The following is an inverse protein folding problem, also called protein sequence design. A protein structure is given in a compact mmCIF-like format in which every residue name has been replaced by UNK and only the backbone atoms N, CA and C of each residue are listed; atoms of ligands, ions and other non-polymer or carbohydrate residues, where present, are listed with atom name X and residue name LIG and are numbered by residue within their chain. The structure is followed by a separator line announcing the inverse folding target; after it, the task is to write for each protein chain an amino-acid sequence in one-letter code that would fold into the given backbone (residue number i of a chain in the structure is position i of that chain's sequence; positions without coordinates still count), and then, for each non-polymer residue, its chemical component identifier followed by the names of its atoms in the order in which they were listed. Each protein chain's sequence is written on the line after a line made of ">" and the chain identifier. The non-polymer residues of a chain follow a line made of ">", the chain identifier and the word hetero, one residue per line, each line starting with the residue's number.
data_IF_593052984600
#
_entry.id   IF_593052984600
#
_cell.length_a   1.000
_cell.length_b   1.000
_cell.length_c   1.000
_cell.angle_alpha   90.00
_cell.angle_beta   90.00
_cell.angle_gamma   90.00
#
_symmetry.space_group_name_H-M   'P 1'
#
loop_
_entity.id
_entity.type
_entity.pdbx_description
1 polymer ?
#
# COMPACT_ATOMS: atom_id res chain seq x y z
N UNK A 1 5.17 -74.06 62.83
CA UNK A 1 6.15 -72.50 62.60
C UNK A 1 6.49 -71.97 61.03
N UNK A 2 7.27 -72.73 59.98
CA UNK A 2 7.35 -71.66 59.16
C UNK A 2 5.73 -72.15 58.03
N UNK A 3 5.25 -73.29 57.96
CA UNK A 3 4.27 -73.07 57.31
C UNK A 3 2.80 -72.30 57.78
N UNK A 4 2.11 -71.77 59.04
CA UNK A 4 1.52 -71.48 59.93
C UNK A 4 1.97 -69.72 59.45
N UNK A 5 3.12 -69.42 59.59
CA UNK A 5 3.81 -68.11 59.19
C UNK A 5 3.68 -67.61 57.40
N UNK A 6 3.47 -68.59 56.90
CA UNK A 6 2.77 -68.18 55.23
C UNK A 6 1.61 -68.03 55.18
N UNK A 7 0.96 -69.02 55.83
CA UNK A 7 -0.72 -68.67 55.58
C UNK A 7 -0.93 -66.99 56.41
N UNK A 8 -0.78 -67.24 57.34
CA UNK A 8 -1.04 -65.77 58.11
C UNK A 8 -0.70 -64.35 56.97
N UNK A 9 1.04 -64.34 56.67
CA UNK A 9 0.98 -63.74 55.23
C UNK A 9 0.49 -63.80 53.98
N UNK A 10 0.03 -64.62 53.66
CA UNK A 10 -1.14 -64.79 52.60
C UNK A 10 -2.65 -63.91 52.38
N UNK A 11 -2.71 -64.31 53.88
CA UNK A 11 -4.10 -63.64 54.91
C UNK A 11 -4.34 -61.85 54.81
N UNK A 12 -3.01 -61.63 55.58
CA UNK A 12 -2.40 -59.93 55.76
C UNK A 12 -2.30 -59.70 54.53
N UNK A 13 -1.54 -59.94 53.11
CA UNK A 13 -1.49 -59.74 51.90
C UNK A 13 -2.76 -59.14 51.27
N UNK A 14 -3.70 -60.41 50.81
CA UNK A 14 -4.87 -60.10 50.70
C UNK A 14 -5.76 -59.29 51.17
N UNK A 15 -5.64 -58.76 52.13
CA UNK A 15 -6.77 -57.81 53.48
C UNK A 15 -5.74 -56.50 52.64
N UNK A 16 -4.39 -56.31 52.15
CA UNK A 16 -4.03 -55.52 51.82
C UNK A 16 -4.28 -54.88 50.89
N UNK A 17 -4.43 -55.82 49.38
CA UNK A 17 -4.48 -55.90 48.75
C UNK A 17 -5.96 -55.25 48.16
N UNK A 18 -7.05 -56.04 49.34
CA UNK A 18 -8.68 -55.24 49.38
C UNK A 18 -8.71 -54.04 49.56
N UNK A 19 -7.71 -53.43 50.35
CA UNK A 19 -7.94 -52.06 51.25
C UNK A 19 -7.58 -51.25 49.88
N UNK A 20 -6.32 -51.68 49.28
CA UNK A 20 -5.48 -50.64 48.34
C UNK A 20 -7.08 -50.87 46.65
N UNK A 21 -7.52 -51.59 46.88
CA UNK A 21 -8.70 -51.66 45.31
C UNK A 21 -9.67 -51.15 45.81
N UNK A 22 -10.10 -51.13 47.36
CA UNK A 22 -11.24 -50.29 47.41
C UNK A 22 -10.96 -48.61 47.31
N UNK A 23 -9.46 -48.53 47.68
CA UNK A 23 -9.19 -47.05 47.80
C UNK A 23 -8.68 -46.46 46.41
N UNK A 24 -8.34 -47.47 45.65
CA UNK A 24 -8.00 -47.33 44.29
C UNK A 24 -9.77 -46.73 43.50
N UNK A 25 -10.28 -47.50 44.00
CA UNK A 25 -12.10 -47.34 43.40
C UNK A 25 -12.78 -45.61 43.99
N UNK A 26 -12.62 -45.75 45.33
CA UNK A 26 -12.60 -44.51 45.78
C UNK A 26 -11.79 -43.08 45.32
N UNK A 27 -10.93 -43.07 44.96
CA UNK A 27 -9.97 -42.29 44.50
C UNK A 27 -10.51 -42.05 42.94
N UNK A 28 -11.06 -43.15 42.25
CA UNK A 28 -11.45 -43.28 40.86
C UNK A 28 -12.43 -42.26 40.91
N UNK A 29 -13.77 -42.50 41.66
CA UNK A 29 -14.97 -41.73 42.37
C UNK A 29 -14.90 -40.54 42.02
N UNK A 30 -13.81 -39.92 43.74
CA UNK A 30 -13.70 -38.65 43.51
C UNK A 30 -13.46 -37.90 42.29
N UNK A 31 -12.30 -38.46 41.98
CA UNK A 31 -11.58 -37.93 40.69
C UNK A 31 -12.43 -37.79 39.53
N UNK A 32 -13.63 -38.57 39.25
CA UNK A 32 -14.68 -38.36 38.91
C UNK A 32 -15.57 -37.26 38.99
N UNK A 33 -16.10 -36.89 40.50
CA UNK A 33 -16.94 -36.05 40.95
C UNK A 33 -15.78 -34.57 40.83
N UNK A 34 -15.03 -35.08 40.79
CA UNK A 34 -14.13 -33.20 41.10
C UNK A 34 -14.14 -33.20 38.98
N UNK A 35 -14.12 -33.76 38.43
CA UNK A 35 -14.27 -33.43 36.91
C UNK A 35 -15.59 -32.92 36.56
N UNK A 36 -16.57 -33.71 37.00
CA UNK A 36 -18.14 -33.28 37.32
C UNK A 36 -17.71 -31.77 37.88
N UNK A 37 -17.90 -31.23 38.68
CA UNK A 37 -17.39 -30.22 39.97
C UNK A 37 -16.79 -29.12 39.29
N UNK A 38 -15.54 -29.32 38.21
CA UNK A 38 -14.90 -28.20 37.53
C UNK A 38 -15.59 -28.14 36.25
N UNK A 39 -16.06 -29.34 35.46
CA UNK A 39 -17.48 -28.93 34.51
C UNK A 39 -18.44 -28.01 34.97
N UNK A 40 -18.81 -28.45 36.14
CA UNK A 40 -20.31 -27.62 36.53
C UNK A 40 -19.77 -25.80 37.06
N UNK A 41 -18.82 -25.85 37.37
CA UNK A 41 -18.45 -24.73 37.56
C UNK A 41 -18.12 -23.83 36.30
N UNK A 42 -17.36 -24.50 35.67
CA UNK A 42 -17.02 -23.79 33.83
C UNK A 42 -18.27 -23.66 33.00
N UNK A 43 -18.81 -24.34 33.66
CA UNK A 43 -20.44 -24.50 32.66
C UNK A 43 -21.42 -22.96 33.12
N UNK A 44 -21.46 -22.65 34.70
CA UNK A 44 -21.68 -21.64 35.00
C UNK A 44 -21.12 -20.47 34.67
N UNK A 45 -20.10 -20.25 34.91
CA UNK A 45 -19.51 -19.20 34.36
C UNK A 45 -19.51 -18.95 32.72
N UNK A 46 -19.59 -19.54 31.88
CA UNK A 46 -19.81 -19.54 30.65
C UNK A 46 -21.30 -19.26 30.42
N UNK A 47 -22.35 -19.71 31.07
CA UNK A 47 -23.21 -18.96 31.25
C UNK A 47 -23.78 -17.66 31.92
N UNK A 48 -22.89 -17.34 32.66
CA UNK A 48 -22.70 -15.48 33.27
C UNK A 48 -22.27 -14.90 32.23
N UNK A 49 -21.02 -15.10 31.29
CA UNK A 49 -20.35 -14.47 30.59
C UNK A 49 -21.26 -14.27 29.32
N UNK A 50 -22.00 -15.28 28.80
CA UNK A 50 -22.61 -15.44 27.22
C UNK A 50 -24.01 -14.57 28.06
N UNK A 51 -24.50 -14.72 28.92
CA UNK A 51 -26.41 -13.81 29.27
C UNK A 51 -25.14 -12.58 29.13
N UNK A 52 -24.43 -11.83 29.73
CA UNK A 52 -24.27 -10.41 29.75
C UNK A 52 -24.37 -10.03 28.58
N UNK A 53 -23.32 -10.69 27.45
CA UNK A 53 -23.00 -10.69 26.07
C UNK A 53 -24.16 -10.34 25.24
N UNK A 54 -25.07 -11.84 25.23
CA UNK A 54 -26.25 -11.89 24.63
C UNK A 54 -27.24 -10.71 25.07
N UNK A 55 -27.65 -10.14 26.46
CA UNK A 55 -28.34 -9.07 26.76
C UNK A 55 -28.23 -8.01 26.23
N UNK A 56 -26.67 -7.33 25.90
CA UNK A 56 -25.76 -6.66 25.44
C UNK A 56 -26.23 -6.52 23.72
N UNK A 57 -25.84 -7.53 23.27
CA UNK A 57 -26.62 -7.86 21.72
C UNK A 57 -28.09 -7.54 21.57
N UNK A 58 -28.90 -8.43 22.37
CA UNK A 58 -30.25 -7.59 22.50
C UNK A 58 -30.66 -6.09 22.40
N UNK A 59 -30.20 -5.81 23.47
CA UNK A 59 -30.19 -4.15 23.64
C UNK A 59 -29.71 -3.62 22.24
N UNK A 60 -28.60 -3.81 21.53
CA UNK A 60 -28.55 -2.95 20.57
C UNK A 60 -29.42 -3.51 19.20
N UNK A 61 -29.88 -4.82 19.26
CA UNK A 61 -30.89 -5.39 18.17
C UNK A 61 -32.23 -4.47 18.30
N UNK A 62 -32.29 -4.05 19.37
CA UNK A 62 -33.72 -2.98 19.64
C UNK A 62 -33.49 -1.82 19.46
N UNK A 63 -32.27 -1.29 19.50
CA UNK A 63 -32.01 -0.37 19.01
C UNK A 63 -31.91 0.50 17.31
N UNK A 64 -31.71 -0.66 16.76
CA UNK A 64 -32.04 -1.20 15.52
C UNK A 64 -33.21 -1.62 15.20
N UNK A 65 -34.11 -1.99 15.28
CA UNK A 65 -35.32 -2.36 15.51
C UNK A 65 -36.09 -0.86 15.79
N UNK A 66 -35.86 -0.45 16.70
CA UNK A 66 -36.44 1.49 17.04
C UNK A 66 -36.09 2.26 15.79
N UNK A 67 -34.93 2.32 15.09
CA UNK A 67 -34.44 2.94 14.40
C UNK A 67 -35.18 2.47 13.06
N UNK A 68 -35.39 1.22 12.24
CA UNK A 68 -36.79 1.45 11.74
C UNK A 68 -38.38 1.84 12.21
N UNK A 69 -38.55 1.84 13.49
CA UNK A 69 -40.12 2.08 13.36
C UNK A 69 -39.76 3.45 13.99
N UNK A 70 -39.16 4.48 13.41
CA UNK A 70 -38.99 5.72 14.04
C UNK A 70 -39.12 6.73 12.38
N UNK A 71 -39.60 5.92 11.38
CA UNK A 71 -39.87 6.73 10.07
C UNK A 71 -41.67 6.09 9.98
N UNK A 72 -42.53 7.37 9.24
CA UNK A 72 -43.64 7.15 9.55
C UNK A 72 -43.68 5.77 7.93
N UNK A 73 -45.30 4.84 8.31
CA UNK A 73 -45.30 4.59 7.17
C UNK A 73 -45.36 4.86 5.86
N UNK A 74 -44.02 4.68 4.83
CA UNK A 74 -43.94 5.20 3.52
C UNK A 74 -43.19 5.97 3.81
N UNK A 75 -42.28 6.64 4.58
CA UNK A 75 -40.77 7.77 4.56
C UNK A 75 -39.85 6.84 4.91
N UNK A 76 -38.69 6.93 3.92
CA UNK A 76 -37.83 6.69 3.65
C UNK A 76 -36.61 6.84 4.76
N UNK A 77 -36.10 5.66 5.45
CA UNK A 77 -35.15 6.41 6.22
C UNK A 77 -33.89 7.45 6.14
N UNK A 78 -33.56 8.16 6.51
CA UNK A 78 -32.69 9.16 6.21
C UNK A 78 -30.63 8.37 6.18
N UNK A 79 -30.16 8.85 5.56
CA UNK A 79 -28.90 8.41 5.12
C UNK A 79 -27.92 7.92 6.32
N UNK A 80 -28.10 8.78 7.59
CA UNK A 80 -27.43 8.66 8.45
C UNK A 80 -28.13 7.92 8.96
N UNK A 81 -29.29 7.58 9.35
CA UNK A 81 -29.69 6.94 10.44
C UNK A 81 -29.77 5.18 9.38
N UNK A 82 -29.95 5.12 8.15
CA UNK A 82 -29.29 3.74 7.72
C UNK A 82 -27.97 3.35 7.79
N UNK A 83 -26.90 4.32 7.54
CA UNK A 83 -25.25 4.15 8.42
C UNK A 83 -25.37 3.65 9.86
N UNK A 84 -26.20 4.15 10.50
CA UNK A 84 -26.02 4.36 12.06
C UNK A 84 -26.78 2.63 12.50
N UNK A 85 -28.34 2.09 11.88
CA UNK A 85 -28.60 1.13 11.21
C UNK A 85 -27.64 -0.32 10.89
N UNK A 86 -26.76 0.39 9.96
CA UNK A 86 -25.90 -0.60 9.22
C UNK A 86 -25.06 -1.03 10.14
N UNK A 87 -24.19 -0.11 11.02
CA UNK A 87 -22.99 -0.47 12.13
C UNK A 87 -23.46 -1.18 13.06
N UNK A 88 -24.78 -0.61 13.85
CA UNK A 88 -25.49 -1.62 14.88
C UNK A 88 -25.89 -2.93 14.42
N UNK A 89 -25.98 -2.73 12.85
CA UNK A 89 -26.73 -4.90 12.31
C UNK A 89 -25.29 -5.56 12.78
N UNK A 90 -24.17 -5.03 11.84
CA UNK A 90 -22.77 -5.36 11.78
C UNK A 90 -22.06 -6.13 13.39
N UNK A 91 -22.02 -5.22 13.94
CA UNK A 91 -22.19 -5.78 15.70
C UNK A 91 -22.77 -6.68 16.32
N UNK A 92 -23.85 -6.27 16.38
CA UNK A 92 -24.83 -7.41 16.58
C UNK A 92 -24.74 -8.77 16.43
N UNK A 93 -24.89 -8.91 15.13
CA UNK A 93 -24.58 -10.21 14.04
C UNK A 93 -23.16 -11.09 14.33
N UNK A 94 -21.99 -10.26 14.38
CA UNK A 94 -20.90 -10.68 15.27
C UNK A 94 -21.02 -11.10 16.57
N UNK A 95 -21.55 -10.51 17.44
CA UNK A 95 -21.41 -10.88 19.09
C UNK A 95 -22.87 -12.34 19.11
N UNK A 96 -23.94 -12.25 18.41
CA UNK A 96 -24.55 -13.35 17.91
C UNK A 96 -24.17 -14.31 17.23
N UNK A 97 -23.41 -14.42 16.16
CA UNK A 97 -22.71 -15.75 15.71
C UNK A 97 -21.65 -16.06 17.08
N UNK A 98 -20.80 -15.17 17.11
CA UNK A 98 -19.78 -16.02 18.09
C UNK A 98 -20.53 -16.37 19.46
N UNK A 99 -21.55 -15.62 20.19
CA UNK A 99 -22.17 -16.42 21.44
C UNK A 99 -22.87 -17.35 20.64
N UNK A 100 -23.57 -17.79 19.92
CA UNK A 100 -24.08 -19.11 19.39
C UNK A 100 -23.01 -20.28 19.29
N UNK A 101 -21.74 -19.93 18.66
CA UNK A 101 -20.94 -21.14 18.59
C UNK A 101 -20.65 -21.46 20.02
N UNK A 102 -19.87 -20.50 20.83
CA UNK A 102 -19.64 -20.74 22.19
C UNK A 102 -20.23 -21.60 22.88
N UNK A 103 -22.17 -21.09 23.17
CA UNK A 103 -22.40 -21.75 23.59
C UNK A 103 -23.38 -23.24 23.50
N UNK A 104 -22.85 -23.49 21.99
CA UNK A 104 -23.17 -24.91 21.41
C UNK A 104 -22.08 -25.96 21.49
N UNK A 105 -21.03 -24.74 21.84
CA UNK A 105 -19.29 -26.01 21.82
C UNK A 105 -19.71 -26.34 23.61
N UNK A 106 -20.29 -25.31 24.35
CA UNK A 106 -20.12 -25.47 25.89
C UNK A 106 -21.54 -26.52 26.05
N UNK A 107 -22.56 -26.94 25.44
CA UNK A 107 -23.42 -27.67 25.21
C UNK A 107 -23.63 -28.99 25.57
N UNK A 108 -22.41 -29.46 24.48
CA UNK A 108 -21.92 -30.60 24.61
C UNK A 108 -20.86 -31.38 25.85
N UNK A 109 -22.11 -32.06 26.77
CA UNK A 109 -21.26 -32.59 27.72
C UNK A 109 -21.23 -32.22 29.03
N UNK A 110 -22.47 -31.28 29.08
CA UNK A 110 -22.96 -29.85 29.97
C UNK A 110 -23.27 -31.09 31.35
N UNK A 111 -23.20 -30.70 32.37
CA UNK A 111 -23.87 -31.44 33.63
C UNK A 111 -25.49 -30.55 32.88
N UNK A 112 -26.69 -31.55 33.31
CA UNK A 112 -28.38 -31.09 32.94
C UNK A 112 -28.37 -29.69 33.40
N UNK A 113 -28.10 -29.58 34.44
CA UNK A 113 -28.65 -28.58 35.33
C UNK A 113 -28.37 -26.66 34.17
N UNK A 114 -26.39 -27.39 33.72
CA UNK A 114 -26.21 -26.10 33.18
C UNK A 114 -26.68 -26.27 31.65
N UNK A 115 -27.01 -27.72 31.15
CA UNK A 115 -27.66 -27.34 29.79
C UNK A 115 -28.73 -27.24 29.83
N UNK A 116 -29.73 -26.99 30.68
CA UNK A 116 -31.31 -25.92 30.33
C UNK A 116 -30.70 -25.07 30.28
N UNK A 117 -29.64 -24.18 31.12
CA UNK A 117 -29.49 -22.88 31.07
C UNK A 117 -28.84 -22.66 29.48
N UNK A 118 -27.58 -22.93 29.21
CA UNK A 118 -26.94 -23.05 27.84
C UNK A 118 -28.38 -23.25 26.61
N UNK A 119 -29.17 -24.07 26.92
CA UNK A 119 -30.36 -24.02 25.96
C UNK A 119 -31.07 -22.74 25.87
N UNK A 120 -31.67 -22.07 27.38
CA UNK A 120 -32.00 -20.98 27.09
C UNK A 120 -31.61 -19.81 26.29
N UNK A 121 -29.96 -19.51 26.34
CA UNK A 121 -29.34 -18.67 25.87
C UNK A 121 -29.38 -18.86 23.94
N UNK A 122 -29.09 -19.95 23.90
CA UNK A 122 -29.21 -20.91 22.67
C UNK A 122 -30.87 -19.57 21.77
N UNK A 123 -31.53 -20.63 22.59
CA UNK A 123 -33.07 -20.08 21.59
C UNK A 123 -33.02 -18.73 21.65
N UNK A 124 -32.80 -17.19 22.82
CA UNK A 124 -32.31 -16.02 22.77
C UNK A 124 -31.80 -15.60 21.67
N UNK A 125 -30.49 -16.36 22.02
CA UNK A 125 -29.80 -15.69 20.94
C UNK A 125 -30.03 -16.19 19.02
N UNK A 126 -30.87 -17.05 18.77
CA UNK A 126 -31.58 -17.70 17.47
C UNK A 126 -33.12 -16.53 17.55
N UNK A 127 -33.83 -16.02 18.71
CA UNK A 127 -34.41 -14.95 18.31
C UNK A 127 -34.73 -13.53 17.82
N UNK A 128 -33.18 -13.24 18.82
CA UNK A 128 -32.13 -11.87 18.52
C UNK A 128 -32.05 -12.13 16.98
N UNK A 129 -31.71 -13.14 16.31
CA UNK A 129 -30.89 -13.39 15.06
C UNK A 129 -31.89 -13.31 14.51
N UNK A 130 -33.06 -13.43 14.30
CA UNK A 130 -34.16 -13.54 13.88
C UNK A 130 -34.41 -12.42 13.56
N UNK A 131 -34.79 -11.40 15.10
CA UNK A 131 -34.98 -10.10 15.19
C UNK A 131 -34.27 -9.18 13.96
N UNK A 132 -33.00 -9.16 14.04
CA UNK A 132 -31.77 -8.57 13.18
C UNK A 132 -32.22 -9.28 11.56
N UNK A 133 -32.17 -10.34 11.00
CA UNK A 133 -32.66 -10.82 10.44
C UNK A 133 -33.90 -10.23 9.59
N UNK A 134 -34.95 -9.64 9.93
CA UNK A 134 -35.92 -9.07 9.77
C UNK A 134 -36.01 -7.71 9.27
N UNK A 135 -34.94 -7.21 10.07
CA UNK A 135 -34.59 -5.98 10.14
C UNK A 135 -33.72 -5.80 8.67
N UNK A 136 -32.75 -7.04 8.54
CA UNK A 136 -32.38 -6.62 7.49
C UNK A 136 -32.90 -7.21 6.61
N UNK A 137 -34.16 -7.82 6.59
CA UNK A 137 -34.86 -7.84 5.11
C UNK A 137 -35.59 -6.76 5.11
N UNK A 138 -36.32 -5.75 5.53
CA UNK A 138 -37.11 -5.10 5.70
C UNK A 138 -36.62 -3.59 5.18
N UNK A 139 -35.24 -3.50 5.35
CA UNK A 139 -34.51 -2.34 5.09
C UNK A 139 -33.54 -2.53 3.94
N UNK A 140 -33.20 -3.50 3.00
CA UNK A 140 -32.49 -4.04 2.01
C UNK A 140 -32.53 -2.62 1.25
N UNK A 141 -33.07 -2.55 0.50
CA UNK A 141 -33.33 -1.57 -0.57
C UNK A 141 -32.84 -0.31 -0.03
N UNK A 142 -33.03 0.35 1.26
CA UNK A 142 -32.29 1.59 1.05
C UNK A 142 -31.43 1.31 1.88
N UNK A 143 -30.89 0.47 2.55
CA UNK A 143 -29.26 0.35 2.36
C UNK A 143 -28.79 -0.12 1.51
N UNK A 144 -28.89 -0.32 0.03
CA UNK A 144 -28.29 -0.75 -1.23
C UNK A 144 -28.55 0.63 -1.61
N UNK A 145 -29.18 1.81 -1.80
CA UNK A 145 -29.45 2.75 -2.26
C UNK A 145 -27.89 3.81 -1.46
N UNK A 146 -28.26 3.76 -0.23
CA UNK A 146 -27.20 4.92 0.54
C UNK A 146 -25.57 3.92 0.28
N UNK A 147 -25.23 2.96 0.32
CA UNK A 147 -24.11 2.41 0.26
C UNK A 147 -23.74 2.74 -1.74
N UNK A 148 -24.64 2.42 -2.46
CA UNK A 148 -25.08 2.84 -3.68
C UNK A 148 -23.83 4.25 -4.09
N UNK A 149 -24.83 4.96 -3.50
CA UNK A 149 -24.68 6.81 -3.29
C UNK A 149 -23.31 7.14 -2.43
N UNK A 150 -23.39 6.51 -1.55
CA UNK A 150 -21.74 6.38 -0.94
C UNK A 150 -20.46 5.93 -2.00
N UNK A 151 -20.41 5.02 -2.54
CA UNK A 151 -19.55 4.34 -3.98
C UNK A 151 -19.54 5.65 -4.56
N UNK A 152 -20.79 5.60 -5.60
CA UNK A 152 -20.24 6.88 -6.41
C UNK A 152 -19.67 8.25 -6.02
N UNK A 153 -20.19 8.47 -4.63
CA UNK A 153 -19.27 10.45 -4.01
C UNK A 153 -18.21 9.73 -3.82
N UNK A 154 -17.24 8.46 -3.08
CA UNK A 154 -16.39 8.38 -3.05
C UNK A 154 -15.26 7.77 -4.72
N UNK A 155 -16.11 7.31 -5.57
CA UNK A 155 -15.51 6.80 -6.64
C UNK A 155 -15.81 8.42 -7.64
N UNK A 156 -16.63 8.93 -7.29
CA UNK A 156 -16.12 10.73 -7.84
C UNK A 156 -14.70 11.30 -7.35
N UNK A 157 -14.97 11.36 -5.84
CA UNK A 157 -13.50 11.91 -5.06
C UNK A 157 -12.64 11.30 -5.99
N UNK A 158 -12.37 10.19 -6.00
CA UNK A 158 -11.00 9.98 -6.94
C UNK A 158 -10.74 9.70 -7.91
N UNK A 159 -11.86 10.00 -8.66
CA UNK A 159 -12.04 10.62 -10.27
C UNK A 159 -11.26 12.15 -10.16
N UNK A 160 -11.37 12.83 -8.64
CA UNK A 160 -11.41 14.26 -8.79
C UNK A 160 -9.79 14.03 -8.05
N UNK A 161 -9.36 13.15 -7.53
CA UNK A 161 -7.63 13.15 -7.24
C UNK A 161 -6.84 13.15 -8.43
N UNK A 162 -7.53 12.57 -9.46
CA UNK A 162 -7.10 12.62 -10.43
C UNK A 162 -6.92 13.71 -11.32
N UNK A 163 -7.49 14.21 -11.07
CA UNK A 163 -7.68 15.18 -12.35
C UNK A 163 -6.68 16.20 -11.36
N UNK A 164 -6.66 16.57 -10.33
CA UNK A 164 -6.04 17.13 -9.31
C UNK A 164 -4.56 17.12 -9.18
N UNK A 165 -4.04 15.30 -9.61
CA UNK A 165 -3.16 15.49 -9.99
C UNK A 165 -2.87 16.06 -11.33
N UNK A 166 -3.85 15.62 -12.07
CA UNK A 166 -2.87 16.36 -13.52
C UNK A 166 -2.90 17.58 -13.58
N UNK A 167 -3.61 18.43 -12.56
CA UNK A 167 -2.90 19.99 -12.56
C UNK A 167 -1.45 20.24 -12.25
N UNK A 168 -1.24 19.22 -11.66
CA UNK A 168 0.39 19.26 -10.88
C UNK A 168 1.26 19.11 -12.52
N UNK A 169 1.05 18.01 -13.41
CA UNK A 169 1.50 17.67 -14.48
C UNK A 169 1.42 18.98 -15.25
N UNK A 170 0.35 19.87 -15.69
CA UNK A 170 0.21 20.61 -16.34
C UNK A 170 1.26 22.33 -15.87
N UNK A 171 1.67 21.93 -14.09
CA UNK A 171 2.50 23.40 -14.03
C UNK A 171 3.57 22.53 -14.33
N UNK A 172 4.39 21.53 -14.06
CA UNK A 172 5.57 20.73 -14.57
C UNK A 172 5.70 21.00 -15.62
N UNK A 173 5.03 21.14 -16.63
CA UNK A 173 4.91 21.46 -18.27
C UNK A 173 5.39 22.89 -18.36
N UNK A 174 5.01 24.24 -17.68
CA UNK A 174 4.45 25.54 -17.76
C UNK A 174 6.01 26.10 -18.46
N UNK A 175 7.00 25.60 -17.94
CA UNK A 175 8.21 26.07 -18.98
C UNK A 175 8.72 26.04 -20.56
N UNK A 176 7.79 24.37 -20.60
CA UNK A 176 7.95 24.23 -22.01
C UNK A 176 6.66 24.70 -23.01
N UNK A 177 5.54 24.92 -22.20
CA UNK A 177 4.64 25.43 -22.64
C UNK A 177 4.57 26.66 -23.24
N UNK A 178 5.05 27.56 -22.81
CA UNK A 178 5.87 28.76 -23.36
C UNK A 178 6.66 28.97 -24.44
N UNK A 179 7.20 28.06 -25.39
CA UNK A 179 7.73 28.11 -26.72
C UNK A 179 9.14 28.06 -25.80
N UNK A 180 9.39 28.02 -24.44
CA UNK A 180 11.28 28.07 -24.09
C UNK A 180 11.36 26.52 -24.57
N UNK A 181 11.52 25.54 -25.82
CA UNK A 181 11.76 24.20 -25.50
C UNK A 181 13.29 24.29 -25.58
N UNK A 182 13.88 25.11 -25.64
CA UNK A 182 15.69 24.96 -24.80
C UNK A 182 15.78 26.09 -23.87
N UNK A 183 15.64 25.63 -22.30
CA UNK A 183 16.09 25.57 -21.63
C UNK A 183 17.62 25.93 -20.96
N UNK A 184 18.29 26.76 -20.10
CA UNK A 184 19.08 26.28 -19.45
C UNK A 184 19.60 24.58 -18.87
N UNK A 185 20.63 24.20 -19.10
CA UNK A 185 20.72 22.39 -18.65
C UNK A 185 20.29 22.31 -17.24
N UNK A 186 20.29 23.17 -16.34
CA UNK A 186 20.21 23.00 -14.63
C UNK A 186 18.72 22.99 -14.93
N UNK A 187 17.94 24.09 -15.68
CA UNK A 187 16.17 24.60 -15.18
C UNK A 187 15.59 22.98 -16.04
N UNK A 188 16.66 23.05 -16.92
CA UNK A 188 15.77 21.72 -17.99
C UNK A 188 15.85 20.19 -16.95
N UNK A 189 16.92 20.07 -16.43
CA UNK A 189 17.23 19.18 -15.52
C UNK A 189 15.99 18.65 -14.29
N UNK A 190 15.65 20.03 -13.53
CA UNK A 190 15.27 20.12 -12.43
C UNK A 190 13.25 20.25 -13.43
N UNK A 191 13.21 20.61 -13.94
CA UNK A 191 11.59 20.63 -14.64
C UNK A 191 11.59 19.47 -15.28
N UNK A 192 12.27 18.60 -15.70
CA UNK A 192 12.27 17.15 -16.22
C UNK A 192 12.01 16.16 -14.70
N UNK A 193 12.73 16.60 -13.78
CA UNK A 193 12.60 15.96 -12.79
C UNK A 193 11.33 15.94 -11.99
N UNK A 194 10.70 17.12 -12.46
CA UNK A 194 9.40 17.54 -11.51
C UNK A 194 8.37 16.88 -11.91
N UNK A 195 8.37 17.30 -13.57
CA UNK A 195 7.76 16.64 -14.64
C UNK A 195 7.13 14.69 -14.25
N UNK A 196 8.39 14.27 -13.83
CA UNK A 196 8.74 12.54 -13.25
C UNK A 196 7.64 12.48 -12.27
N UNK A 197 7.66 13.30 -11.55
CA UNK A 197 7.38 13.09 -10.01
C UNK A 197 5.93 13.51 -10.16
N UNK A 198 5.19 14.38 -10.69
CA UNK A 198 3.60 14.81 -11.39
C UNK A 198 2.93 13.10 -12.31
N UNK A 199 3.96 13.23 -12.80
CA UNK A 199 3.49 11.92 -13.99
C UNK A 199 3.08 10.78 -13.09
N UNK A 200 4.49 10.35 -12.07
CA UNK A 200 3.65 8.91 -11.07
C UNK A 200 3.07 9.25 -10.29
N UNK A 201 3.09 10.47 -10.04
CA UNK A 201 1.84 10.75 -9.29
C UNK A 201 -0.01 10.73 -9.51
N UNK A 202 0.51 11.50 -11.31
CA UNK A 202 -1.07 10.62 -11.56
C UNK A 202 -1.59 9.41 -11.79
N UNK A 203 -0.57 8.75 -12.17
CA UNK A 203 -0.37 6.91 -12.13
C UNK A 203 -0.90 6.38 -11.27
N UNK A 204 -0.13 6.84 -10.23
CA UNK A 204 -0.86 5.95 -8.93
C UNK A 204 -2.23 6.58 -8.51
N UNK A 205 -2.74 7.53 -8.41
CA UNK A 205 -4.35 8.25 -8.59
C UNK A 205 -5.14 7.40 -9.49
N UNK A 206 -4.51 7.03 -10.79
CA UNK A 206 -5.48 6.36 -11.76
C UNK A 206 -5.39 5.07 -11.53
N UNK A 207 -4.52 4.37 -10.74
CA UNK A 207 -4.23 3.03 -10.03
C UNK A 207 -5.35 2.92 -8.78
N UNK A 208 -5.34 3.80 -7.94
CA UNK A 208 -6.22 3.50 -7.36
C UNK A 208 -7.90 3.62 -7.42
N UNK A 209 -8.27 4.49 -8.64
CA UNK A 209 -9.35 5.07 -8.99
C UNK A 209 -10.05 3.99 -9.88
N UNK A 210 -9.12 3.80 -10.43
CA UNK A 210 -9.88 2.01 -10.93
C UNK A 210 -9.64 0.78 -10.25
N UNK A 211 -9.23 0.78 -9.57
CA UNK A 211 -9.08 -0.62 -7.88
C UNK A 211 -10.18 -0.25 -7.83
N UNK A 212 -10.86 1.07 -6.81
CA UNK A 212 -11.52 1.46 -5.96
C UNK A 212 -12.94 0.63 -6.80
N UNK A 213 -13.21 1.32 -7.74
CA UNK A 213 -14.63 1.28 -8.92
C UNK A 213 -14.47 0.08 -9.61
N UNK A 214 -13.60 -0.77 -10.07
CA UNK A 214 -13.60 -1.98 -10.14
C UNK A 214 -14.25 -3.02 -9.05
N UNK A 215 -13.53 -2.68 -7.96
CA UNK A 215 -14.00 -3.61 -6.95
C UNK A 215 -15.58 -3.05 -6.37
N UNK A 216 -16.12 -1.84 -6.50
CA UNK A 216 -17.24 -1.63 -5.90
C UNK A 216 -18.52 -1.86 -6.83
N UNK A 217 -17.69 -2.03 -8.46
CA UNK A 217 -18.97 -2.37 -9.04
C UNK A 217 -19.30 -3.85 -9.26
N UNK A 218 -18.35 -4.52 -8.90
CA UNK A 218 -18.88 -6.40 -8.48
C UNK A 218 -19.49 -6.16 -6.78
N UNK A 219 -19.43 -5.14 -5.93
CA UNK A 219 -20.52 -5.03 -4.95
C UNK A 219 -22.03 -4.52 -5.32
N UNK A 220 -22.21 -3.53 -6.37
CA UNK A 220 -23.03 -2.85 -6.61
C UNK A 220 -23.70 -3.48 -8.04
N UNK A 221 -23.28 -4.43 -8.39
CA UNK A 221 -24.17 -5.39 -9.48
C UNK A 221 -25.37 -6.46 -8.71
N UNK A 222 -25.00 -6.51 -7.02
CA UNK A 222 -25.45 -7.61 -6.19
C UNK A 222 -26.44 -7.01 -5.95
N UNK A 223 -26.67 -5.75 -5.49
CA UNK A 223 -27.55 -4.66 -5.24
C UNK A 223 -29.06 -4.68 -6.29
N UNK A 224 -30.88 -4.73 -5.94
CA UNK A 224 -31.55 -3.95 -6.82
C UNK A 224 -31.06 -2.86 -7.87
N UNK A 225 -32.11 -3.55 -8.79
CA UNK A 225 -31.74 -2.60 -9.96
C UNK A 225 -32.00 -0.76 -9.81
N UNK A 226 -32.86 -0.40 -8.93
CA UNK A 226 -32.87 0.53 -8.72
C UNK A 226 -31.90 1.42 -8.23
N UNK A 227 -31.01 0.39 -7.17
CA UNK A 227 -29.33 1.25 -6.79
C UNK A 227 -28.13 0.75 -7.91
N UNK A 228 -28.59 -0.30 -8.20
CA UNK A 228 -27.48 -0.65 -9.05
C UNK A 228 -27.13 0.21 -10.20
N UNK A 229 -28.33 0.34 -10.75
CA UNK A 229 -28.07 0.70 -12.69
C UNK A 229 -27.39 2.28 -12.20
N UNK A 230 -27.86 3.24 -11.24
CA UNK A 230 -27.41 4.86 -11.36
C UNK A 230 -26.08 4.59 -11.13
N UNK A 231 -25.79 3.85 -9.85
CA UNK A 231 -24.34 3.67 -9.46
C UNK A 231 -23.00 3.03 -10.86
N UNK A 232 -23.39 1.93 -11.30
CA UNK A 232 -22.97 1.42 -12.89
C UNK A 232 -22.72 2.34 -13.55
N UNK A 233 -23.95 3.47 -13.73
CA UNK A 233 -23.37 4.32 -14.90
C UNK A 233 -22.51 5.65 -14.43
N UNK A 234 -22.72 6.05 -13.08
CA UNK A 234 -21.77 6.73 -12.41
C UNK A 234 -20.40 6.57 -12.65
N UNK A 235 -20.27 5.16 -12.33
CA UNK A 235 -18.99 4.45 -12.32
C UNK A 235 -18.34 4.67 -13.94
N UNK A 236 -19.39 4.21 -14.97
CA UNK A 236 -18.66 4.53 -16.40
C UNK A 236 -18.56 5.67 -16.66
N UNK A 237 -19.16 6.94 -15.93
CA UNK A 237 -18.60 7.81 -16.56
C UNK A 237 -17.17 8.40 -15.81
N UNK A 238 -17.21 7.79 -14.28
CA UNK A 238 -16.13 8.27 -13.67
C UNK A 238 -14.50 7.48 -14.06
N UNK A 239 -15.06 6.31 -14.65
CA UNK A 239 -13.81 5.06 -15.78
C UNK A 239 -13.57 6.18 -17.46
N UNK A 240 -14.73 6.96 -17.84
CA UNK A 240 -14.29 7.89 -19.02
C UNK A 240 -13.23 8.87 -18.36
N UNK A 241 -13.57 9.69 -17.23
CA UNK A 241 -12.77 10.47 -17.13
C UNK A 241 -11.21 9.80 -16.42
N UNK A 242 -11.18 8.81 -15.81
CA UNK A 242 -9.70 8.21 -15.89
C UNK A 242 -9.31 8.06 -16.87
N UNK A 243 -10.04 7.56 -18.02
CA UNK A 243 -9.03 6.79 -19.13
C UNK A 243 -8.78 8.09 -20.01
N UNK A 244 -9.58 8.95 -19.78
CA UNK A 244 -8.85 10.54 -20.60
C UNK A 244 -8.17 10.95 -20.35
N UNK A 245 -7.63 11.14 -18.87
CA UNK A 245 -6.25 11.82 -18.29
C UNK A 245 -5.45 10.54 -18.38
N UNK A 246 -5.98 9.45 -18.24
CA UNK A 246 -4.69 8.27 -18.60
C UNK A 246 -3.81 8.57 -20.29
N UNK A 247 -4.85 8.80 -20.77
CA UNK A 247 -4.85 9.62 -22.71
C UNK A 247 -3.98 10.29 -22.19
N UNK A 248 -4.12 11.54 -21.76
CA UNK A 248 -3.24 12.83 -21.61
C UNK A 248 -1.82 12.35 -20.74
N UNK A 249 -1.59 11.56 -20.24
CA UNK A 249 -0.49 11.68 -19.16
C UNK A 249 0.09 10.59 -19.89
N UNK A 250 -0.29 9.68 -20.72
CA UNK A 250 0.70 8.86 -21.96
C UNK A 250 1.33 9.48 -22.46
N UNK A 251 0.92 10.65 -23.49
CA UNK A 251 0.99 11.65 -24.05
C UNK A 251 2.11 12.35 -23.48
N UNK A 252 2.28 13.03 -22.30
CA UNK A 252 2.62 13.68 -21.45
C UNK A 252 4.17 13.16 -21.34
N UNK A 253 4.13 12.05 -21.20
CA UNK A 253 5.41 11.04 -20.74
C UNK A 253 6.16 10.73 -21.95
N UNK A 254 5.51 10.62 -23.38
CA UNK A 254 6.15 10.62 -24.48
C UNK A 254 7.01 12.00 -24.80
N UNK A 255 6.46 13.29 -24.94
CA UNK A 255 6.99 14.46 -24.56
C UNK A 255 7.71 14.59 -23.97
N UNK A 256 7.67 14.29 -22.18
CA UNK A 256 8.93 14.57 -21.11
C UNK A 256 9.95 13.78 -21.79
N UNK A 257 9.72 12.67 -21.96
CA UNK A 257 10.73 11.68 -22.79
C UNK A 257 11.53 12.29 -23.71
N UNK A 258 11.17 13.10 -24.68
CA UNK A 258 11.70 13.70 -26.19
C UNK A 258 12.53 14.71 -25.34
N UNK A 259 11.57 15.84 -24.56
CA UNK A 259 12.58 16.96 -23.84
C UNK A 259 13.84 16.66 -22.84
N UNK A 260 14.08 15.17 -22.49
CA UNK A 260 14.62 14.95 -21.62
C UNK A 260 16.01 14.25 -22.76
N UNK A 261 15.86 14.06 -23.54
CA UNK A 261 16.79 13.26 -25.12
C UNK A 261 17.30 14.46 -25.65
N UNK A 262 16.60 15.79 -25.91
CA UNK A 262 17.11 16.77 -25.94
C UNK A 262 17.85 17.93 -25.35
N UNK A 263 17.90 18.05 -23.98
CA UNK A 263 18.33 18.49 -22.67
C UNK A 263 20.03 17.97 -22.85
N UNK A 264 19.73 16.47 -22.37
CA UNK A 264 21.03 15.30 -22.83
C UNK A 264 21.58 15.76 -23.88
N UNK A 265 21.30 16.20 -24.80
CA UNK A 265 22.14 16.24 -25.83
C UNK A 265 22.55 17.85 -25.89
N UNK A 266 21.99 18.69 -25.46
CA UNK A 266 22.78 20.12 -25.03
C UNK A 266 23.56 20.15 -24.02
N UNK A 267 23.60 19.34 -22.43
CA UNK A 267 24.48 18.91 -21.60
C UNK A 267 25.76 18.33 -22.82
N UNK A 268 26.11 17.30 -23.41
CA UNK A 268 26.74 16.90 -24.21
C UNK A 268 27.76 17.87 -24.85
N UNK A 269 26.86 18.77 -25.47
CA UNK A 269 27.43 20.34 -25.85
C UNK A 269 28.31 21.09 -24.79
N UNK A 270 27.29 21.60 -23.85
CA UNK A 270 27.94 22.33 -23.00
C UNK A 270 29.42 21.65 -22.11
N UNK A 271 29.40 20.42 -22.21
CA UNK A 271 30.45 19.72 -21.40
C UNK A 271 32.05 19.99 -22.62
N UNK A 272 31.21 19.81 -23.72
CA UNK A 272 32.06 19.65 -24.72
C UNK A 272 33.20 21.60 -25.10
N UNK A 273 32.12 21.71 -24.98
CA UNK A 273 32.16 23.44 -24.80
C UNK A 273 33.32 23.73 -23.39
N UNK A 274 32.91 23.40 -22.56
CA UNK A 274 33.60 23.52 -21.14
C UNK A 274 35.37 22.67 -21.51
N UNK A 275 35.28 21.79 -22.02
CA UNK A 275 36.46 21.08 -22.29
C UNK A 275 37.58 21.94 -23.23
N UNK A 276 36.88 22.36 -24.58
CA UNK A 276 37.62 23.27 -25.15
C UNK A 276 38.47 24.33 -24.77
N UNK A 277 37.41 24.63 -23.81
CA UNK A 277 37.72 26.08 -23.22
C UNK A 277 39.12 26.13 -22.39
N UNK A 278 39.02 24.61 -21.52
CA UNK A 278 40.04 24.54 -20.54
C UNK A 278 41.16 23.58 -21.41
N UNK A 279 40.68 23.24 -22.57
CA UNK A 279 42.67 22.96 -23.64
C UNK A 279 43.07 24.13 -23.99
N UNK A 280 42.34 25.07 -24.48
CA UNK A 280 42.71 26.53 -24.74
C UNK A 280 43.50 27.01 -23.41
N UNK A 281 42.74 27.21 -22.34
CA UNK A 281 43.62 27.71 -21.27
C UNK A 281 44.84 26.68 -20.83
N UNK A 282 45.28 25.00 -20.93
CA UNK A 282 45.84 24.55 -20.90
C UNK A 282 46.98 24.85 -21.55
N UNK A 283 46.83 25.10 -22.77
CA UNK A 283 47.54 25.47 -23.97
C UNK A 283 48.15 26.44 -23.90
N UNK A 284 47.40 27.64 -23.67
CA UNK A 284 47.98 29.21 -23.09
C UNK A 284 49.07 28.83 -21.53
N UNK A 285 48.59 28.19 -20.83
CA UNK A 285 49.82 28.17 -19.42
C UNK A 285 50.99 27.40 -19.43
N UNK A 286 50.94 26.52 -20.44
CA UNK A 286 52.24 25.23 -20.98
C UNK A 286 53.15 26.49 -22.06
N UNK A 287 52.45 27.68 -22.50
CA UNK A 287 53.07 28.68 -23.73
C UNK A 287 55.00 28.54 -22.98
N UNK A 288 54.55 29.26 -21.69
CA UNK A 288 56.22 29.57 -20.86
C UNK A 288 57.42 28.41 -21.12
N UNK A 289 57.16 27.32 -21.33
CA UNK A 289 57.83 26.50 -21.42
C UNK A 289 58.64 26.09 -22.64
N UNK A 290 57.41 26.59 -23.43
CA UNK A 290 57.77 26.60 -25.32
C UNK A 290 58.68 27.38 -25.72
N UNK A 291 58.62 28.80 -24.83
CA UNK A 291 59.58 30.23 -25.23
C UNK A 291 60.83 29.97 -23.84
N UNK A 292 61.02 29.01 -23.24
CA UNK A 292 62.25 29.21 -22.36
C UNK A 292 62.05 30.02 -21.35
N UNK A 293 60.70 30.82 -21.15
CA UNK A 293 60.55 31.53 -19.60
C UNK A 293 61.09 30.78 -18.74
N UNK A 294 61.03 29.49 -18.53
CA UNK A 294 60.81 29.04 -17.55
C UNK A 294 62.46 29.17 -16.65
N UNK A 295 63.51 29.10 -17.81
CA UNK A 295 64.74 29.32 -17.69
C UNK A 295 65.29 30.57 -16.76
N UNK A 296 64.09 31.23 -16.67
CA UNK A 296 65.06 32.67 -16.10
C UNK A 296 64.23 32.74 -14.65
N UNK A 297 62.91 31.55 -14.50
CA UNK A 297 62.50 31.51 -12.69
C UNK A 297 63.13 30.83 -11.81
N UNK A 298 63.21 31.46 -10.92
CA UNK A 298 63.66 30.61 -9.47
C UNK A 298 62.47 29.15 -9.65
N UNK A 299 63.56 28.60 -8.73
CA UNK A 299 63.34 27.25 -8.68
C UNK A 299 61.77 26.90 -8.08
N UNK A 300 61.68 27.64 -6.67
CA UNK A 300 60.23 27.31 -6.50
C UNK A 300 59.15 28.22 -7.60
N UNK A 301 59.37 29.36 -7.75
CA UNK A 301 57.83 29.55 -9.04
C UNK A 301 58.05 28.47 -9.98
N UNK A 302 59.13 27.80 -10.95
CA UNK A 302 58.86 26.90 -11.91
C UNK A 302 58.44 25.64 -11.21
N UNK A 303 58.50 25.29 -9.71
CA UNK A 303 58.11 24.13 -9.18
C UNK A 303 56.58 24.48 -9.09
N UNK A 304 56.05 25.61 -9.02
CA UNK A 304 54.34 25.79 -8.53
C UNK A 304 53.71 25.81 -10.08
N UNK A 305 54.32 26.57 -10.92
CA UNK A 305 53.56 26.79 -12.05
C UNK A 305 53.56 24.94 -12.38
N UNK A 306 54.81 24.01 -12.69
CA UNK A 306 54.34 22.80 -12.73
C UNK A 306 53.40 21.91 -11.88
N UNK A 307 53.20 22.10 -11.00
CA UNK A 307 51.95 21.73 -9.98
C UNK A 307 50.91 22.17 -10.31
N UNK A 308 50.59 23.39 -10.64
CA UNK A 308 49.21 24.07 -11.34
C UNK A 308 49.14 23.29 -12.84
N UNK A 309 50.01 23.38 -13.27
CA UNK A 309 49.57 22.78 -14.73
C UNK A 309 49.26 21.40 -14.59
N UNK A 310 50.38 20.42 -13.50
CA UNK A 310 49.73 19.11 -13.69
C UNK A 310 48.11 18.82 -13.00
N UNK A 311 48.06 19.65 -11.94
CA UNK A 311 46.30 19.94 -11.52
C UNK A 311 45.25 20.21 -12.66
N UNK A 312 45.45 21.00 -13.51
CA UNK A 312 44.87 21.29 -14.45
C UNK A 312 45.01 20.20 -15.56
N UNK A 313 45.91 19.71 -15.99
CA UNK A 313 45.54 18.41 -16.80
C UNK A 313 45.21 17.61 -15.90
N UNK A 314 45.31 17.05 -15.27
CA UNK A 314 44.37 16.07 -14.17
C UNK A 314 43.38 15.90 -14.48
N UNK A 315 42.33 17.32 -13.99
CA UNK A 315 41.46 17.64 -14.04
C UNK A 315 40.47 17.59 -15.21
N UNK A 316 41.44 18.31 -16.28
CA UNK A 316 40.83 18.18 -17.76
C UNK A 316 40.58 16.79 -18.14
N UNK A 317 41.74 15.77 -18.05
CA UNK A 317 41.56 14.29 -18.10
C UNK A 317 40.20 13.41 -17.68
N UNK A 318 39.89 14.13 -16.43
CA UNK A 318 38.90 13.92 -15.74
C UNK A 318 37.25 14.15 -16.77
N UNK A 319 37.53 15.52 -16.80
CA UNK A 319 36.27 16.16 -17.67
C UNK A 319 35.98 15.47 -18.75
N UNK A 320 36.86 15.32 -19.52
CA UNK A 320 37.34 14.58 -21.11
C UNK A 320 36.52 12.75 -20.84
N UNK A 321 37.03 12.49 -20.11
CA UNK A 321 36.53 10.99 -19.42
C UNK A 321 34.97 10.85 -19.18
N UNK A 322 34.74 11.82 -18.48
CA UNK A 322 33.23 12.21 -17.82
C UNK A 322 32.71 12.01 -19.42
N UNK A 323 33.05 13.44 -19.99
CA UNK A 323 31.87 13.69 -21.33
C UNK A 323 32.47 12.17 -22.08
N UNK A 324 33.34 12.02 -22.42
CA UNK A 324 33.37 10.60 -23.43
C UNK A 324 32.02 9.33 -23.09
N UNK A 325 32.56 8.82 -21.71
CA UNK A 325 31.25 7.95 -20.87
C UNK A 325 29.55 8.59 -20.89
N UNK A 326 29.74 9.88 -20.63
CA UNK A 326 28.41 10.11 -20.99
C UNK A 326 27.58 10.43 -23.02
N UNK A 327 28.69 10.74 -23.42
CA UNK A 327 28.30 10.74 -24.85
C UNK A 327 28.43 8.99 -25.25
N UNK A 328 29.28 8.30 -25.10
CA UNK A 328 29.11 6.98 -25.32
C UNK A 328 27.24 6.48 -24.64
N UNK A 329 26.80 6.68 -23.60
CA UNK A 329 25.63 6.56 -23.07
C UNK A 329 24.75 6.73 -23.79
N UNK A 330 24.63 8.17 -24.22
CA UNK A 330 23.85 8.82 -25.18
C UNK A 330 23.78 8.20 -26.40
N UNK A 331 24.76 7.50 -26.96
CA UNK A 331 24.97 7.05 -28.76
C UNK A 331 23.92 5.48 -28.45
N UNK A 332 23.91 4.99 -26.90
CA UNK A 332 22.77 3.67 -26.94
C UNK A 332 21.86 3.91 -27.03
N UNK A 333 21.43 5.22 -25.98
CA UNK A 333 19.97 5.44 -25.70
C UNK A 333 19.65 5.87 -26.94
N UNK A 334 20.13 6.70 -28.44
CA UNK A 334 19.97 6.72 -29.84
C UNK A 334 19.58 6.11 -30.25
N UNK A 335 19.85 4.79 -29.91
CA UNK A 335 19.73 3.96 -31.44
C UNK A 335 18.34 3.96 -32.01
N UNK A 336 18.58 4.30 -33.53
CA UNK A 336 17.36 4.12 -33.86
C UNK A 336 16.64 5.63 -34.35
N UNK A 337 17.60 6.36 -33.67
CA UNK A 337 17.46 8.02 -33.89
C UNK A 337 18.51 8.75 -34.68
N UNK A 338 18.21 8.63 -36.15
CA UNK A 338 19.36 9.45 -37.35
C UNK A 338 20.19 10.11 -36.94
N UNK A 339 19.00 11.58 -36.64
CA UNK A 339 19.75 12.92 -36.28
C UNK A 339 20.30 12.85 -34.70
N UNK A 340 19.94 12.08 -33.97
CA UNK A 340 20.78 12.38 -32.54
C UNK A 340 22.08 11.66 -32.64
N UNK A 341 22.00 10.57 -32.98
CA UNK A 341 23.68 10.10 -33.79
C UNK A 341 24.35 10.61 -34.38
N UNK A 342 23.54 10.92 -35.71
CA UNK A 342 24.93 11.87 -35.60
C UNK A 342 25.35 12.74 -35.39
N UNK A 343 24.23 14.25 -34.44
CA UNK A 343 25.34 15.19 -33.56
C UNK A 343 25.72 14.30 -32.75
N UNK A 344 25.70 13.16 -31.87
CA UNK A 344 26.60 12.39 -30.99
C UNK A 344 27.87 11.90 -31.87
N UNK A 345 28.14 11.79 -33.25
CA UNK A 345 29.47 11.45 -33.64
C UNK A 345 29.68 12.92 -33.73
N UNK A 346 29.36 13.72 -33.96
CA UNK A 346 29.95 15.03 -34.33
C UNK A 346 30.88 15.48 -32.60
N UNK A 347 29.81 15.38 -31.60
CA UNK A 347 30.75 15.57 -30.10
C UNK A 347 31.35 15.04 -30.30
N UNK A 348 31.25 13.46 -30.32
CA UNK A 348 32.50 12.79 -30.24
C UNK A 348 33.51 13.18 -31.28
N UNK A 349 34.04 12.75 -32.39
CA UNK A 349 34.82 13.84 -32.93
C UNK A 349 35.54 14.97 -32.16
N UNK A 350 34.50 16.15 -31.82
CA UNK A 350 35.04 17.24 -30.88
C UNK A 350 35.87 17.10 -29.71
N UNK A 351 35.56 16.16 -29.20
CA UNK A 351 36.15 15.33 -27.78
C UNK A 351 37.49 14.93 -28.74
N UNK A 352 37.61 13.89 -29.32
CA UNK A 352 38.31 13.44 -29.76
C UNK A 352 39.75 14.24 -29.91
N UNK A 353 39.17 15.57 -31.28
CA UNK A 353 40.16 16.53 -31.48
C UNK A 353 40.51 17.40 -30.16
N UNK A 354 39.61 17.63 -29.41
CA UNK A 354 40.13 18.20 -28.04
C UNK A 354 41.32 17.18 -26.73
N UNK A 355 41.25 16.18 -27.25
CA UNK A 355 42.03 15.22 -26.82
C UNK A 355 43.50 15.56 -27.27
N UNK A 356 43.68 15.65 -28.55
CA UNK A 356 44.77 15.55 -29.10
C UNK A 356 45.23 17.26 -28.79
N UNK A 357 44.62 17.95 -28.71
CA UNK A 357 45.20 19.85 -28.47
C UNK A 357 45.61 19.23 -27.22
N UNK A 358 44.87 19.06 -25.75
CA UNK A 358 45.20 18.77 -24.72
C UNK A 358 46.74 17.85 -24.72
N UNK A 359 47.23 17.14 -25.17
CA UNK A 359 48.05 16.43 -25.32
C UNK A 359 49.63 16.95 -26.12
N UNK A 360 48.72 18.13 -26.73
CA UNK A 360 49.93 18.95 -27.33
C UNK A 360 50.58 19.55 -26.36
N UNK A 361 49.93 19.92 -25.39
CA UNK A 361 50.34 21.22 -24.11
C UNK A 361 50.81 20.23 -22.96
#
# INVERSE_FOLDING_TARGET
>A
RQKDIKGDLQVAVQRVTARLTTAATEVAKQKKAAEVGVRLIKGKQVVQQEEERIKAAEAEVQKVEKVMGTCAEGEALSDDAVREMGDGVVSSQKALKSSLTCLNAHALGAAPAVKVSLQKLVERTKKAQEKLNSVLHATKDQRERVLAEAYMKEGGRKADEVEEAMERVNKAELPFLKGLEFLPVSEATETLKESEAAAIAVQTAIGEARTYIASKNLEVKQFKEDASKPAMEDFSKQSERINAAAGKLSQFRKETEVRKKNAQMQEAAEKLNTIESDCKALAEAVEPFSKGEVDEMSTEDAYELCSKLLARFKDLNAKMDEARLFIVNRQKDAKGTTSQMETLQKLQTRLSDARVEAAKS
#
